data_IF_816701614968
#
_entry.id   IF_816701614968
#
_cell.length_a   1.000
_cell.length_b   1.000
_cell.length_c   1.000
_cell.angle_alpha   90.00
_cell.angle_beta   90.00
_cell.angle_gamma   90.00
#
_symmetry.space_group_name_H-M   'P 1'
#
loop_
_entity.id
_entity.type
_entity.pdbx_description
1 polymer ?
#
# COMPACT_ATOMS: atom_id res chain seq x y z
N UNK A 1 11.68 -3.56 -6.68
CA UNK A 1 9.97 -3.63 -7.14
C UNK A 1 9.20 -3.37 -6.48
N UNK A 2 9.75 -3.00 -5.30
CA UNK A 2 8.28 -2.30 -4.34
C UNK A 2 8.56 -0.87 -4.69
N UNK A 3 7.39 -0.37 -3.79
CA UNK A 3 7.41 1.10 -3.60
C UNK A 3 6.06 1.42 -2.22
N UNK A 4 6.47 1.95 -1.54
CA UNK A 4 5.49 2.13 -0.36
C UNK A 4 4.25 2.77 -0.84
N UNK A 5 2.97 2.40 -0.64
CA UNK A 5 1.43 3.03 -1.35
C UNK A 5 0.93 4.19 -0.20
N UNK A 6 1.62 4.40 0.94
CA UNK A 6 1.25 5.34 1.73
C UNK A 6 1.88 7.03 1.21
N UNK A 7 0.76 8.01 0.95
CA UNK A 7 1.16 9.44 0.42
C UNK A 7 0.55 10.68 1.15
N UNK A 8 1.75 11.22 1.74
CA UNK A 8 1.49 12.56 2.82
C UNK A 8 1.32 13.38 2.17
N UNK A 9 0.22 14.17 2.52
CA UNK A 9 -0.96 15.15 1.90
C UNK A 9 -0.26 16.32 2.40
N UNK A 10 0.36 17.24 1.53
CA UNK A 10 0.57 18.78 2.18
C UNK A 10 -0.55 19.56 3.36
N UNK A 11 -1.50 18.71 3.48
CA UNK A 11 -2.66 19.47 4.47
C UNK A 11 -2.18 18.30 5.81
N UNK A 12 -1.44 17.93 5.96
CA UNK A 12 -0.99 16.81 6.77
C UNK A 12 -1.55 15.72 6.99
N UNK A 13 -2.85 15.15 6.15
CA UNK A 13 -3.55 14.02 5.82
C UNK A 13 -2.84 12.91 5.17
N UNK A 14 -2.87 11.53 5.26
CA UNK A 14 -2.28 10.61 4.44
C UNK A 14 -3.10 9.67 3.56
N UNK A 15 -2.86 9.15 2.23
CA UNK A 15 -3.92 9.17 1.22
C UNK A 15 -3.41 7.52 1.24
N UNK A 16 -3.71 6.56 0.38
CA UNK A 16 -3.01 5.59 -0.03
C UNK A 16 -3.18 5.01 -1.47
N UNK A 17 -2.15 4.55 -2.02
CA UNK A 17 -2.77 4.10 -3.37
C UNK A 17 -3.20 2.90 -4.05
N UNK A 18 -4.83 2.36 -4.04
CA UNK A 18 -5.23 1.50 -4.59
C UNK A 18 -6.27 1.70 -5.94
N UNK A 19 -6.68 0.23 -6.39
CA UNK A 19 -7.20 0.36 -7.83
C UNK A 19 -8.94 0.70 -7.33
N UNK A 20 -9.28 0.86 -5.86
CA UNK A 20 -10.47 0.94 -5.54
C UNK A 20 -11.06 2.18 -5.91
N UNK A 21 -10.29 3.46 -5.97
CA UNK A 21 -10.25 4.95 -6.03
C UNK A 21 -9.22 5.45 -6.94
N UNK A 22 -9.64 6.77 -6.81
CA UNK A 22 -8.74 7.81 -8.15
C UNK A 22 -7.49 8.23 -6.57
N UNK A 23 -6.46 8.77 -6.63
CA UNK A 23 -5.23 9.24 -6.21
C UNK A 23 -5.46 10.65 -6.06
N UNK A 24 -4.85 11.16 -5.14
CA UNK A 24 -4.98 12.61 -5.02
C UNK A 24 -4.45 13.38 -6.40
N UNK A 25 -4.36 14.79 -6.42
CA UNK A 25 -3.99 15.26 -7.56
C UNK A 25 -2.45 15.60 -7.02
N UNK A 26 -1.71 15.27 -8.12
CA UNK A 26 0.15 15.38 -7.75
C UNK A 26 0.69 16.79 -7.25
N UNK A 27 -0.08 17.86 -7.25
CA UNK A 27 -0.04 18.82 -6.61
C UNK A 27 0.05 19.37 -4.97
N UNK A 28 -0.84 18.26 -4.32
CA UNK A 28 -1.25 17.62 -3.61
C UNK A 28 -0.17 16.93 -1.99
N UNK A 29 0.47 16.15 -2.96
CA UNK A 29 1.17 15.13 -2.82
C UNK A 29 3.06 15.87 -2.36
N UNK A 30 3.05 15.34 -0.69
CA UNK A 30 4.30 16.07 -0.11
C UNK A 30 5.67 15.16 -0.27
N UNK A 31 4.97 13.31 0.46
CA UNK A 31 6.21 12.89 0.28
C UNK A 31 5.58 11.22 0.31
N UNK A 32 6.08 10.15 0.33
CA UNK A 32 5.64 9.41 0.32
C UNK A 32 6.13 8.36 1.40
N UNK A 33 5.87 7.29 1.96
CA UNK A 33 6.32 6.71 2.79
C UNK A 33 7.81 5.50 2.78
N UNK A 34 8.46 5.26 3.77
CA UNK A 34 9.81 4.39 3.68
C UNK A 34 9.21 3.02 3.14
N UNK A 35 10.56 2.56 2.38
CA UNK A 35 10.31 1.30 1.88
C UNK A 35 11.00 0.10 2.91
N UNK A 36 11.18 -1.15 3.15
CA UNK A 36 12.21 -1.92 3.70
C UNK A 36 12.73 -2.94 2.52
N UNK A 37 13.93 -2.51 1.79
CA UNK A 37 14.72 -2.80 0.50
C UNK A 37 15.20 -4.19 1.00
N UNK A 38 15.59 -4.68 1.98
CA UNK A 38 16.14 -5.81 2.51
C UNK A 38 15.13 -7.09 1.80
N UNK A 39 16.61 -8.31 1.59
CA UNK A 39 15.78 -9.38 1.32
C UNK A 39 16.14 -10.46 2.44
N UNK A 40 15.33 -10.49 3.43
CA UNK A 40 16.00 -12.12 4.32
C UNK A 40 16.56 -12.91 3.72
N UNK A 41 17.06 -14.02 3.94
CA UNK A 41 17.40 -14.93 3.27
C UNK A 41 18.07 -16.23 4.56
N UNK A 42 17.30 -17.13 4.46
CA UNK A 42 17.99 -18.70 5.16
C UNK A 42 18.22 -19.51 4.25
N UNK A 43 19.48 -20.01 3.91
CA UNK A 43 19.81 -21.68 2.83
C UNK A 43 20.31 -22.83 4.02
N UNK A 44 19.62 -23.80 3.14
CA UNK A 44 19.97 -24.72 4.00
C UNK A 44 20.63 -25.28 3.29
N UNK A 45 21.55 -26.10 3.23
CA UNK A 45 22.56 -27.36 2.56
C UNK A 45 22.55 -28.39 2.78
N UNK A 46 22.25 -29.37 2.06
CA UNK A 46 22.12 -31.36 2.43
C UNK A 46 23.55 -31.53 2.86
N UNK A 47 24.06 -33.20 3.89
CA UNK A 47 25.08 -32.99 3.96
C UNK A 47 26.14 -33.66 2.95
N UNK A 48 25.45 -33.40 1.42
CA UNK A 48 26.82 -33.21 0.35
C UNK A 48 26.64 -32.04 -0.39
N UNK A 49 26.74 -30.86 0.55
CA UNK A 49 26.91 -29.61 0.25
C UNK A 49 25.66 -28.76 -0.54
N UNK A 50 24.86 -29.67 -1.52
CA UNK A 50 24.34 -29.29 -2.14
C UNK A 50 22.99 -28.72 -1.60
N UNK A 51 22.58 -27.17 -2.17
CA UNK A 51 21.71 -26.33 -1.89
C UNK A 51 20.01 -27.64 -1.57
N UNK A 52 19.60 -27.87 -0.41
CA UNK A 52 18.60 -28.19 -0.11
C UNK A 52 17.00 -27.06 -0.54
N UNK A 53 17.18 -25.78 -0.01
CA UNK A 53 16.35 -25.23 0.01
C UNK A 53 16.74 -23.38 0.32
N UNK A 54 16.19 -22.68 -0.07
CA UNK A 54 16.19 -21.37 -0.22
C UNK A 54 14.89 -20.70 0.92
N UNK A 55 15.03 -20.13 2.33
CA UNK A 55 13.73 -19.10 2.69
C UNK A 55 13.99 -17.80 2.25
N UNK A 56 13.14 -17.24 1.55
CA UNK A 56 13.96 -15.49 1.33
C UNK A 56 12.14 -14.59 2.45
N UNK A 57 12.75 -14.11 2.45
CA UNK A 57 11.84 -12.94 3.17
C UNK A 57 11.62 -11.31 2.41
N UNK A 58 10.64 -10.99 2.26
CA UNK A 58 10.88 -9.69 1.65
C UNK A 58 9.52 -8.70 1.82
N UNK A 59 9.33 -7.38 1.75
CA UNK A 59 8.49 -6.74 2.07
C UNK A 59 7.84 -6.26 0.67
N UNK A 60 6.44 -6.88 0.23
CA UNK A 60 5.75 -6.20 -1.14
C UNK A 60 4.67 -7.05 -1.38
N UNK A 61 3.33 -6.62 -1.07
CA UNK A 61 2.35 -7.00 -1.88
C UNK A 61 2.46 -8.45 -3.13
N UNK A 62 1.83 -9.32 -3.60
CA UNK A 62 1.62 -10.03 -4.13
C UNK A 62 0.58 -9.94 -5.00
N UNK A 63 0.42 -8.62 -5.28
CA UNK A 63 -0.85 -7.68 -6.48
C UNK A 63 -0.34 -7.35 -7.53
N UNK A 64 0.67 -8.18 -8.45
CA UNK A 64 0.90 -7.78 -9.71
C UNK A 64 0.40 -7.92 -10.44
N UNK A 65 -0.33 -9.29 -10.58
CA UNK A 65 -1.36 -10.09 -11.79
C UNK A 65 -0.22 -10.45 -13.26
N UNK A 66 -1.11 -11.14 -13.89
CA UNK A 66 -0.52 -11.66 -15.09
C UNK A 66 -1.02 -11.09 -16.08
N UNK A 67 -0.92 -11.11 -17.62
CA UNK A 67 -1.39 -10.40 -18.52
C UNK A 67 -2.50 -11.44 -18.81
N UNK A 68 -3.79 -10.64 -18.71
CA UNK A 68 -4.56 -11.77 -18.75
C UNK A 68 -5.62 -12.34 -17.79
N UNK A 69 -5.13 -11.38 -16.20
CA UNK A 69 -5.71 -12.10 -15.16
C UNK A 69 -6.28 -13.20 -15.08
N UNK A 70 -5.23 -14.51 -14.96
CA UNK A 70 -5.44 -15.56 -14.50
C UNK A 70 -4.91 -15.97 -13.46
N UNK A 71 -5.73 -16.95 -12.47
CA UNK A 71 -4.79 -17.02 -11.24
C UNK A 71 -3.11 -17.68 -11.52
N UNK A 72 -2.70 -16.72 -10.27
CA UNK A 72 -1.30 -16.70 -10.64
C UNK A 72 -0.52 -16.84 -9.06
N UNK A 73 0.79 -17.51 -8.50
CA UNK A 73 1.74 -16.96 -7.26
C UNK A 73 2.46 -15.82 -7.44
N UNK A 74 1.68 -14.94 -8.34
CA UNK A 74 2.17 -13.40 -8.33
C UNK A 74 3.57 -13.54 -9.21
N UNK A 75 4.34 -12.14 -8.84
CA UNK A 75 6.06 -12.37 -8.65
C UNK A 75 6.48 -13.08 -7.54
N UNK A 76 5.85 -13.15 -6.66
CA UNK A 76 6.78 -14.47 -5.99
C UNK A 76 7.00 -15.69 -6.05
N UNK A 77 5.94 -16.24 -6.77
CA UNK A 77 6.30 -17.24 -7.80
C UNK A 77 6.96 -17.26 -8.96
N UNK A 78 7.25 -16.19 -9.37
CA UNK A 78 8.65 -16.23 -10.72
C UNK A 78 9.69 -15.89 -9.72
N UNK A 79 10.08 -15.37 -8.73
CA UNK A 79 11.46 -14.84 -7.86
C UNK A 79 11.51 -16.32 -7.41
N UNK A 80 10.58 -17.43 -6.61
CA UNK A 80 10.76 -19.15 -6.49
C UNK A 80 11.27 -19.47 -7.58
N UNK A 81 10.84 -19.53 -8.58
CA UNK A 81 11.29 -20.35 -9.78
C UNK A 81 12.88 -20.29 -10.57
N UNK A 82 12.98 -18.51 -10.15
CA UNK A 82 14.48 -18.69 -10.89
C UNK A 82 15.20 -18.53 -9.70
N UNK A 83 15.34 -18.87 -8.47
CA UNK A 83 15.88 -19.33 -7.33
C UNK A 83 15.89 -20.81 -7.37
N UNK A 84 15.13 -21.71 -7.51
CA UNK A 84 14.75 -23.14 -7.85
C UNK A 84 15.69 -23.49 -9.02
N UNK A 85 14.89 -22.93 -10.30
CA UNK A 85 16.00 -22.95 -11.47
C UNK A 85 18.03 -22.84 -11.43
N UNK A 86 18.19 -21.80 -10.60
CA UNK A 86 19.73 -21.12 -10.59
C UNK A 86 20.14 -22.12 -9.62
N UNK A 87 19.38 -22.67 -8.50
CA UNK A 87 20.00 -24.01 -8.14
C UNK A 87 20.52 -25.13 -8.56
N UNK A 88 19.29 -25.34 -8.92
CA UNK A 88 19.12 -27.15 -9.39
C UNK A 88 18.99 -28.11 -8.45
N UNK A 89 19.40 -29.48 -8.74
CA UNK A 89 19.30 -30.70 -7.92
C UNK A 89 18.14 -30.53 -6.95
N UNK A 90 17.22 -29.84 -7.25
CA UNK A 90 15.89 -30.11 -6.72
C UNK A 90 15.73 -29.32 -5.44
N UNK A 91 16.80 -27.98 -5.46
CA UNK A 91 16.55 -26.99 -4.44
C UNK A 91 15.11 -26.41 -4.29
N UNK A 92 14.89 -25.75 -3.57
CA UNK A 92 13.07 -25.11 -3.31
C UNK A 92 13.23 -23.95 -2.56
N UNK A 93 12.29 -23.23 -3.07
CA UNK A 93 12.71 -21.79 -2.29
C UNK A 93 11.37 -21.15 -2.03
N UNK A 94 11.43 -20.88 -0.63
CA UNK A 94 10.11 -20.88 0.31
C UNK A 94 10.23 -19.64 0.71
N UNK A 95 9.11 -18.82 0.13
CA UNK A 95 8.73 -17.69 0.29
C UNK A 95 8.09 -17.00 1.71
N UNK A 96 8.76 -16.01 2.74
CA UNK A 96 7.78 -15.69 3.74
C UNK A 96 7.71 -14.06 3.75
N UNK A 97 6.10 -13.58 3.71
CA UNK A 97 5.86 -12.13 3.61
C UNK A 97 6.52 -11.57 4.79
N UNK A 98 6.98 -10.45 4.00
CA UNK A 98 7.51 -9.23 5.23
C UNK A 98 6.71 -8.43 5.23
N UNK A 99 6.99 -7.13 6.19
CA UNK A 99 5.59 -6.55 6.62
C UNK A 99 5.44 -5.34 5.38
N UNK A 100 4.16 -5.86 4.24
CA UNK A 100 3.85 -5.34 3.12
C UNK A 100 2.28 -4.70 3.36
N UNK A 101 2.49 -4.22 4.65
CA UNK A 101 0.48 -4.11 4.39
C UNK A 101 0.84 -2.42 4.08
N UNK A 102 1.68 -1.62 4.20
CA UNK A 102 1.48 -0.55 2.99
C UNK A 102 3.07 -0.45 1.53
N UNK A 103 3.12 -1.56 1.42
CA UNK A 103 4.00 -2.11 0.24
C UNK A 103 3.28 -2.59 -1.01
N UNK A 104 3.24 -1.51 -2.14
CA UNK A 104 3.03 -2.22 -3.48
C UNK A 104 3.80 -2.57 -5.02
N UNK A 105 4.01 -3.77 -5.26
CA UNK A 105 4.61 -3.78 -6.58
C UNK A 105 4.97 -2.52 -7.55
N UNK A 106 5.95 -1.67 -7.62
CA UNK A 106 5.69 -0.84 -8.34
C UNK A 106 5.10 0.02 -9.38
N UNK A 107 4.79 -0.99 -10.46
CA UNK A 107 3.76 -1.10 -11.64
C UNK A 107 2.64 -1.59 -11.25
N UNK A 108 1.79 -1.19 -9.47
CA UNK A 108 0.33 -1.65 -9.39
C UNK A 108 -0.37 -0.59 -10.13
N UNK A 109 -0.20 0.51 -10.59
CA UNK A 109 -1.25 1.65 -10.90
C UNK A 109 -0.87 2.32 -12.39
N UNK A 110 -0.12 1.06 -12.98
CA UNK A 110 0.29 1.35 -14.23
C UNK A 110 -0.98 1.35 -15.37
N UNK A 111 -1.24 1.80 -16.85
CA UNK A 111 -2.58 2.29 -17.06
C UNK A 111 -1.94 2.03 -18.80
N UNK A 112 -0.86 2.34 -18.96
CA UNK A 112 -0.08 2.17 -20.36
C UNK A 112 0.13 0.59 -20.88
N UNK A 113 0.93 -0.09 -19.84
CA UNK A 113 1.05 -1.00 -20.24
C UNK A 113 0.32 -2.52 -19.48
N UNK A 114 0.33 -3.96 -20.18
CA UNK A 114 -0.07 -4.75 -19.17
C UNK A 114 0.46 -5.23 -18.10
N UNK A 115 -0.37 -5.46 -16.97
CA UNK A 115 0.41 -6.10 -15.39
C UNK A 115 0.83 -7.56 -15.82
N UNK A 116 1.80 -7.46 -15.30
CA UNK A 116 3.46 -8.28 -15.32
C UNK A 116 3.50 -8.39 -14.17
N UNK A 117 3.71 -9.36 -13.51
CA UNK A 117 3.87 -9.56 -11.98
C UNK A 117 5.65 -10.62 -12.73
N UNK A 118 5.97 -11.23 -13.52
CA UNK A 118 7.14 -12.05 -14.25
C UNK A 118 8.20 -11.62 -14.08
N UNK A 119 8.54 -9.68 -14.57
CA UNK A 119 9.55 -8.96 -14.67
C UNK A 119 9.92 -8.41 -13.33
N UNK A 120 9.15 -8.18 -12.62
CA UNK A 120 9.53 -7.68 -10.90
C UNK A 120 9.68 -9.22 -10.41
N UNK A 121 8.93 -10.24 -10.85
CA UNK A 121 9.43 -11.53 -9.69
C UNK A 121 11.00 -12.09 -9.94
N UNK A 122 11.50 -11.87 -11.59
CA UNK A 122 12.86 -12.42 -12.12
C UNK A 122 13.97 -11.21 -11.27
N UNK A 123 13.71 -9.85 -11.05
CA UNK A 123 14.35 -9.51 -10.46
C UNK A 123 14.63 -9.44 -8.88
N UNK A 124 13.57 -9.74 -7.98
CA UNK A 124 13.46 -10.01 -6.86
C UNK A 124 14.24 -11.15 -6.97
N UNK A 125 14.14 -13.04 -7.45
CA UNK A 125 14.98 -13.84 -7.55
C UNK A 125 16.29 -14.23 -7.84
N UNK A 126 16.54 -13.16 -8.93
CA UNK A 126 18.22 -12.61 -8.95
C UNK A 126 18.78 -11.95 -7.98
N UNK A 127 17.81 -10.87 -7.39
CA UNK A 127 18.91 -10.32 -6.15
C UNK A 127 19.30 -11.03 -5.10
N UNK A 128 17.69 -12.08 -4.51
CA UNK A 128 17.61 -12.84 -3.76
C UNK A 128 19.17 -14.52 -4.08
N UNK A 129 19.25 -14.76 -5.12
CA UNK A 129 19.97 -15.44 -5.56
C UNK A 129 21.09 -15.26 -5.68
N UNK A 130 21.39 -14.13 -6.25
CA UNK A 130 23.29 -13.41 -5.81
C UNK A 130 23.90 -13.21 -4.73
N UNK A 131 22.93 -12.81 -3.58
CA UNK A 131 23.02 -12.85 -2.17
C UNK A 131 23.05 -14.79 -1.56
N UNK A 132 22.21 -15.24 -1.64
CA UNK A 132 21.84 -17.06 -1.54
C UNK A 132 23.24 -17.32 -1.89
N UNK A 133 24.20 -17.48 -2.97
CA UNK A 133 25.37 -18.40 -3.48
C UNK A 133 26.34 -17.41 -2.71
N UNK A 134 26.44 -16.17 -1.51
CA UNK A 134 27.72 -15.86 -1.33
C UNK A 134 27.26 -16.47 0.40
N UNK A 135 25.87 -16.76 0.99
CA UNK A 135 26.30 -17.64 2.41
C UNK A 135 26.82 -18.88 2.52
N UNK A 136 27.81 -18.93 3.22
CA UNK A 136 28.33 -19.60 3.93
C UNK A 136 27.54 -20.65 4.90
N UNK A 137 26.94 -21.51 4.54
CA UNK A 137 25.86 -22.69 5.13
C UNK A 137 27.17 -23.13 6.51
N UNK A 138 26.67 -22.82 8.02
CA UNK A 138 27.40 -24.11 8.72
C UNK A 138 26.79 -24.57 9.93
N UNK A 139 27.05 -25.92 10.32
CA UNK A 139 26.14 -26.52 11.09
C UNK A 139 25.61 -25.30 11.97
N UNK A 140 24.23 -25.38 12.40
CA UNK A 140 23.57 -24.76 14.15
C UNK A 140 23.53 -26.24 15.15
N UNK A 141 23.00 -25.70 16.25
CA UNK A 141 23.05 -26.19 17.13
C UNK A 141 21.75 -26.32 16.98
N UNK A 142 20.55 -26.39 16.48
CA UNK A 142 19.01 -26.59 16.28
C UNK A 142 18.58 -25.36 15.69
N UNK A 143 17.03 -25.49 15.55
CA UNK A 143 16.02 -24.29 16.11
C UNK A 143 15.29 -24.02 17.78
N UNK A 144 15.29 -22.85 17.34
CA UNK A 144 14.96 -22.18 18.58
C UNK A 144 13.87 -21.41 18.18
N UNK A 145 12.54 -21.76 19.19
CA UNK A 145 11.22 -21.19 18.65
C UNK A 145 10.70 -20.99 20.16
N UNK A 146 10.16 -19.78 20.07
CA UNK A 146 9.33 -18.93 21.29
C UNK A 146 7.72 -18.77 20.98
N UNK A 147 7.06 -19.41 21.70
CA UNK A 147 4.99 -18.39 20.99
C UNK A 147 4.64 -18.43 22.17
N UNK A 148 4.20 -17.02 22.02
CA UNK A 148 2.82 -16.48 23.05
C UNK A 148 1.91 -16.40 22.13
N UNK A 149 0.66 -16.06 23.04
CA UNK A 149 -0.42 -15.48 22.81
C UNK A 149 -0.32 -14.43 23.50
N UNK A 150 -0.61 -12.90 22.77
CA UNK A 150 -0.70 -11.94 23.16
C UNK A 150 -2.41 -11.12 23.02
N UNK A 151 -2.98 -10.43 23.97
CA UNK A 151 -4.07 -9.57 23.78
C UNK A 151 -3.90 -8.33 23.53
N UNK A 152 -4.65 -8.39 22.01
CA UNK A 152 -4.32 -6.64 22.28
C UNK A 152 -5.98 -6.45 21.94
N UNK A 153 -5.82 -5.03 21.94
CA UNK A 153 -7.17 -4.43 22.29
C UNK A 153 -7.99 -3.51 20.77
N UNK A 154 -9.37 -4.24 20.42
CA UNK A 154 -10.06 -3.80 19.72
C UNK A 154 -10.53 -2.08 19.68
N UNK A 155 -10.11 -1.49 18.88
CA UNK A 155 -10.74 -0.54 18.71
C UNK A 155 -12.01 -0.21 18.65
N UNK A 156 -13.13 0.82 19.14
CA UNK A 156 -13.95 1.70 19.09
C UNK A 156 -14.03 2.56 17.88
N UNK A 157 -14.96 2.34 16.80
CA UNK A 157 -14.80 2.78 15.18
C UNK A 157 -16.07 4.22 15.14
N UNK A 158 -16.82 3.66 16.29
CA UNK A 158 -17.88 4.33 15.93
C UNK A 158 -18.16 5.76 16.38
N UNK A 159 -16.83 6.44 16.97
CA UNK A 159 -16.51 8.35 16.40
C UNK A 159 -16.24 8.45 15.24
N UNK A 160 -15.35 7.71 14.91
CA UNK A 160 -14.71 8.24 13.18
C UNK A 160 -15.72 7.91 12.10
N UNK A 161 -16.41 7.00 12.10
CA UNK A 161 -17.73 6.41 11.39
C UNK A 161 -18.90 8.02 11.66
N UNK A 162 -19.14 8.15 12.36
CA UNK A 162 -19.56 9.61 12.64
C UNK A 162 -19.14 10.53 11.93
N UNK A 163 -18.07 10.80 12.34
CA UNK A 163 -17.28 11.87 11.98
C UNK A 163 -16.97 11.73 10.01
N UNK A 164 -16.80 10.67 9.46
CA UNK A 164 -16.88 10.49 8.28
C UNK A 164 -18.26 10.54 7.27
N UNK A 165 -19.16 10.04 8.38
CA UNK A 165 -21.16 10.51 7.32
C UNK A 165 -21.11 11.94 7.57
N UNK A 166 -20.54 12.65 8.35
CA UNK A 166 -20.25 14.61 8.24
C UNK A 166 -19.54 14.79 7.41
N UNK A 167 -18.39 14.11 7.06
CA UNK A 167 -17.50 14.90 5.65
C UNK A 167 -18.46 14.40 4.61
N UNK A 168 -18.90 13.45 4.24
CA UNK A 168 -19.66 12.42 3.24
C UNK A 168 -20.69 13.92 2.89
N UNK A 169 -21.30 14.46 4.01
CA UNK A 169 -22.22 15.31 3.48
C UNK A 169 -22.13 16.24 3.03
N UNK A 170 -21.09 16.83 3.95
CA UNK A 170 -20.09 18.12 3.68
C UNK A 170 -19.72 17.97 2.23
N UNK A 171 -19.54 17.03 1.58
CA UNK A 171 -18.98 17.00 0.09
C UNK A 171 -19.43 16.68 -0.77
N UNK A 172 -20.79 16.02 -0.73
CA UNK A 172 -21.95 15.91 -1.58
C UNK A 172 -22.91 17.42 -1.26
N UNK A 173 -22.85 18.03 -0.30
CA UNK A 173 -23.39 19.76 -0.51
C UNK A 173 -22.45 20.22 -1.04
N UNK A 174 -20.98 20.39 -1.41
CA UNK A 174 -20.07 21.31 -2.29
C UNK A 174 -19.93 21.21 -3.46
N UNK A 175 -20.96 20.40 -4.09
CA UNK A 175 -20.89 20.13 -5.25
C UNK A 175 -21.91 21.19 -6.19
N UNK A 176 -21.72 21.92 -7.07
CA UNK A 176 -21.85 22.87 -7.93
C UNK A 176 -22.60 22.68 -9.42
N UNK A 177 -23.13 23.42 -9.85
CA UNK A 177 -24.11 23.09 -11.01
C UNK A 177 -23.20 23.83 -12.17
N UNK A 178 -22.63 23.14 -13.51
CA UNK A 178 -22.27 23.48 -14.43
C UNK A 178 -22.77 23.02 -15.43
N UNK A 179 -22.68 24.20 -16.82
CA UNK A 179 -23.45 23.89 -18.07
C UNK A 179 -22.52 22.77 -18.82
N UNK A 180 -21.24 21.70 -18.59
CA UNK A 180 -20.28 21.41 -19.02
C UNK A 180 -21.40 19.90 -18.73
N UNK A 181 -21.08 18.71 -19.65
CA UNK A 181 -21.28 17.32 -19.43
C UNK A 181 -19.97 16.58 -19.86
N UNK A 182 -19.28 14.96 -19.89
CA UNK A 182 -18.27 14.41 -20.17
C UNK A 182 -17.99 15.15 -21.73
N UNK A 183 -18.79 14.85 -22.83
CA UNK A 183 -18.68 15.21 -24.03
C UNK A 183 -18.00 16.56 -24.02
N UNK A 184 -18.86 17.96 -23.88
CA UNK A 184 -18.56 19.32 -24.03
C UNK A 184 -17.24 19.48 -23.32
N UNK A 185 -16.99 18.82 -22.33
CA UNK A 185 -15.54 19.26 -21.53
C UNK A 185 -14.71 18.56 -22.40
N UNK A 186 -14.40 17.13 -22.59
CA UNK A 186 -13.51 16.80 -23.72
C UNK A 186 -12.99 17.66 -24.99
N UNK A 187 -14.22 18.70 -25.44
CA UNK A 187 -13.65 19.06 -26.56
C UNK A 187 -13.28 20.20 -26.40
N UNK A 188 -13.55 20.63 -25.02
CA UNK A 188 -13.23 22.31 -24.62
C UNK A 188 -11.51 21.90 -24.20
N UNK A 189 -11.42 20.92 -23.57
CA UNK A 189 -9.59 20.09 -22.99
C UNK A 189 -8.99 20.44 -24.37
N UNK A 190 -9.50 19.77 -25.52
CA UNK A 190 -8.57 19.45 -26.46
C UNK A 190 -8.61 20.80 -27.09
N UNK A 191 -9.32 22.03 -27.50
CA UNK A 191 -9.15 23.38 -28.06
C UNK A 191 -8.33 24.01 -27.58
N UNK A 192 -8.51 23.83 -25.90
CA UNK A 192 -7.57 24.66 -25.40
C UNK A 192 -5.94 23.93 -25.03
N UNK A 193 -5.85 22.93 -25.35
CA UNK A 193 -4.34 22.38 -25.37
C UNK A 193 -3.77 22.40 -26.43
N UNK A 194 -4.18 23.23 -27.53
CA UNK A 194 -3.68 23.40 -28.97
C UNK A 194 -3.28 24.82 -29.25
N UNK A 195 -4.53 25.76 -28.85
CA UNK A 195 -4.31 27.11 -28.77
C UNK A 195 -4.98 28.18 -27.13
N UNK A 196 -3.75 28.71 -26.57
CA UNK A 196 -3.80 29.25 -25.63
C UNK A 196 -4.09 30.52 -25.21
N UNK A 197 -3.80 31.25 -26.51
CA UNK A 197 -4.11 32.81 -26.66
C UNK A 197 -6.26 33.28 -27.43
N UNK A 198 -6.09 32.28 -28.13
CA UNK A 198 -7.19 32.23 -29.05
C UNK A 198 -7.91 31.08 -29.42
N UNK A 199 -8.84 30.53 -27.93
CA UNK A 199 -9.24 28.76 -27.93
C UNK A 199 -10.43 28.72 -28.52
N UNK A 200 -11.45 29.35 -29.11
CA UNK A 200 -12.59 29.64 -29.05
C UNK A 200 -12.59 29.84 -31.08
N UNK A 201 -11.50 30.53 -31.15
CA UNK A 201 -11.59 30.86 -32.74
C UNK A 201 -10.09 31.40 -33.28
N UNK A 202 -10.09 31.51 -34.70
CA UNK A 202 -8.51 32.00 -35.06
C UNK A 202 -8.33 33.71 -34.36
N UNK A 203 -7.03 34.36 -34.36
CA UNK A 203 -6.80 35.41 -33.75
C UNK A 203 -7.77 36.46 -34.52
N UNK A 204 -7.76 36.79 -35.84
CA UNK A 204 -7.85 37.61 -36.47
C UNK A 204 -9.57 38.02 -36.09
N UNK A 205 -10.30 37.08 -35.59
CA UNK A 205 -11.56 37.23 -35.43
C UNK A 205 -11.67 37.94 -33.74
N UNK A 206 -11.21 37.70 -32.96
CA UNK A 206 -10.50 37.88 -31.96
C UNK A 206 -10.69 39.83 -32.04
N UNK A 207 -9.38 40.11 -32.51
CA UNK A 207 -9.20 41.33 -33.29
C UNK A 207 -9.93 42.07 -34.03
N UNK A 208 -10.97 41.59 -34.82
CA UNK A 208 -12.29 42.44 -35.24
C UNK A 208 -13.28 42.45 -34.44
N UNK A 209 -13.43 41.20 -33.87
CA UNK A 209 -14.56 42.29 -32.62
C UNK A 209 -13.79 43.21 -31.81
N UNK A 210 -12.72 43.08 -31.66
CA UNK A 210 -12.25 44.10 -30.47
C UNK A 210 -12.10 45.39 -31.14
N UNK A 211 -12.51 45.79 -32.77
CA UNK A 211 -12.08 46.37 -33.40
C UNK A 211 -13.80 47.29 -33.96
N UNK A 212 -14.76 46.49 -33.34
CA UNK A 212 -15.96 46.90 -33.48
C UNK A 212 -16.39 47.02 -31.95
N UNK A 213 -15.48 47.03 -31.07
CA UNK A 213 -15.62 47.34 -29.68
C UNK A 213 -16.73 45.81 -29.08
N UNK A 214 -16.04 45.15 -29.45
CA UNK A 214 -17.19 44.25 -28.59
C UNK A 214 -16.00 42.86 -28.13
N UNK A 215 -16.52 42.20 -27.50
CA UNK A 215 -15.59 41.13 -26.49
C UNK A 215 -16.56 40.05 -26.44
N UNK A 216 -17.70 39.42 -27.23
CA UNK A 216 -18.18 37.90 -27.40
C UNK A 216 -17.46 37.23 -26.89
N UNK A 217 -16.42 36.47 -27.89
CA UNK A 217 -15.21 35.28 -28.31
C UNK A 217 -14.29 35.18 -26.60
N UNK A 218 -14.27 36.71 -25.91
CA UNK A 218 -13.16 36.82 -25.06
C UNK A 218 -14.55 36.23 -23.65
N UNK A 219 -15.63 37.07 -23.44
CA UNK A 219 -16.62 36.43 -22.66
C UNK A 219 -16.45 35.06 -22.58
N UNK A 220 -17.28 34.02 -23.91
CA UNK A 220 -16.84 32.77 -24.32
C UNK A 220 -16.15 32.13 -23.48
N UNK A 221 -14.96 32.28 -23.61
CA UNK A 221 -13.56 32.33 -23.02
C UNK A 221 -13.78 32.09 -21.77
N UNK A 222 -13.91 33.25 -21.40
CA UNK A 222 -14.13 32.86 -19.50
C UNK A 222 -15.01 32.47 -18.83
N UNK A 223 -16.05 32.20 -19.94
CA UNK A 223 -17.18 31.26 -19.04
C UNK A 223 -16.95 29.86 -19.14
N UNK A 224 -16.30 29.47 -21.07
CA UNK A 224 -16.23 27.97 -20.53
C UNK A 224 -14.94 28.17 -20.06
N UNK A 225 -13.68 28.51 -19.70
CA UNK A 225 -12.81 28.76 -18.42
C UNK A 225 -13.57 28.35 -17.22
N UNK A 226 -14.18 28.91 -16.60
CA UNK A 226 -14.90 29.24 -15.29
C UNK A 226 -15.98 27.47 -15.22
N UNK A 227 -16.84 27.19 -16.36
CA UNK A 227 -17.09 25.84 -16.67
C UNK A 227 -16.49 24.71 -16.55
N UNK A 228 -15.43 25.36 -17.16
CA UNK A 228 -14.19 23.83 -16.92
C UNK A 228 -13.84 23.36 -14.93
N UNK A 229 -13.50 24.64 -14.77
CA UNK A 229 -12.87 24.59 -13.81
C UNK A 229 -13.64 24.09 -12.87
N UNK A 230 -14.85 24.22 -13.31
CA UNK A 230 -16.23 24.01 -12.14
C UNK A 230 -16.00 22.05 -12.05
N UNK A 231 -16.79 21.94 -13.54
CA UNK A 231 -16.81 20.38 -14.07
C UNK A 231 -15.19 19.60 -12.74
N UNK A 232 -13.92 20.03 -13.24
CA UNK A 232 -12.87 19.40 -12.58
C UNK A 232 -13.19 19.22 -11.08
N UNK A 233 -13.83 20.53 -10.18
CA UNK A 233 -13.97 20.90 -8.90
C UNK A 233 -15.02 19.60 -8.76
N UNK A 234 -16.01 19.65 -9.28
CA UNK A 234 -17.05 18.54 -8.96
C UNK A 234 -15.91 17.06 -9.05
N UNK A 235 -15.47 16.72 -10.35
CA UNK A 235 -14.61 15.44 -10.68
C UNK A 235 -14.38 14.93 -9.35
N UNK A 236 -12.89 16.48 -8.97
CA UNK A 236 -12.47 15.87 -7.75
C UNK A 236 -13.17 15.33 -6.16
N UNK A 237 -14.23 16.10 -6.45
CA UNK A 237 -15.13 15.79 -4.71
C UNK A 237 -15.50 14.37 -5.13
N UNK A 238 -16.28 14.15 -6.15
CA UNK A 238 -16.56 12.85 -6.66
C UNK A 238 -15.69 11.52 -6.46
N UNK A 239 -14.56 11.86 -6.55
CA UNK A 239 -13.18 11.02 -6.76
C UNK A 239 -12.93 10.94 -4.90
N UNK A 240 -13.28 12.12 -4.40
CA UNK A 240 -12.80 12.16 -2.81
C UNK A 240 -14.39 11.48 -1.94
N UNK A 241 -15.49 11.26 -2.30
CA UNK A 241 -16.62 10.83 -2.44
C UNK A 241 -16.48 9.51 -2.49
N UNK A 242 -16.02 8.47 -3.44
CA UNK A 242 -15.53 7.35 -3.95
C UNK A 242 -14.44 6.91 -2.93
N UNK A 243 -13.80 7.51 -2.35
CA UNK A 243 -12.74 7.17 -1.73
C UNK A 243 -13.38 6.74 0.01
N UNK A 244 -14.00 7.95 0.38
CA UNK A 244 -14.80 8.00 1.53
C UNK A 244 -15.51 7.14 2.01
N UNK A 245 -16.66 7.10 0.98
CA UNK A 245 -17.58 5.82 0.58
C UNK A 245 -16.92 3.79 1.05
N UNK A 246 -15.81 4.16 0.11
CA UNK A 246 -15.01 2.68 0.18
C UNK A 246 -14.44 2.32 1.67
N UNK A 247 -13.96 3.60 2.33
CA UNK A 247 -13.36 3.35 3.64
C UNK A 247 -13.99 3.29 4.88
N UNK A 248 -15.33 4.47 4.71
CA UNK A 248 -16.69 4.11 5.37
C UNK A 248 -17.04 2.59 5.61
N UNK A 249 -17.57 2.22 4.61
CA UNK A 249 -17.91 0.83 4.29
C UNK A 249 -17.28 -0.32 5.29
N UNK A 250 -15.96 -0.27 5.08
CA UNK A 250 -14.62 -1.07 5.81
C UNK A 250 -14.46 -0.86 7.57
N UNK A 251 -14.95 0.60 7.74
CA UNK A 251 -14.97 0.86 9.51
C UNK A 251 -16.10 0.16 9.82
N UNK A 252 -17.41 0.51 8.90
CA UNK A 252 -18.76 0.07 9.91
C UNK A 252 -18.67 -1.35 9.84
N UNK A 253 -17.72 -2.24 8.80
CA UNK A 253 -18.21 -3.55 8.83
C UNK A 253 -17.48 -3.89 10.00
N UNK A 254 -15.87 -3.19 10.22
CA UNK A 254 -15.65 -3.75 11.81
C UNK A 254 -15.63 -3.33 13.01
N UNK A 255 -16.90 -2.25 12.99
CA UNK A 255 -17.26 -2.04 14.10
C UNK A 255 -18.62 -2.87 14.51
N UNK A 256 -19.27 -3.80 13.10
CA UNK A 256 -19.88 -4.26 13.92
C UNK A 256 -19.36 -5.77 14.16
N UNK A 257 -18.05 -6.25 13.45
CA UNK A 257 -17.39 -7.71 14.00
C UNK A 257 -16.89 -6.99 15.48
N UNK A 258 -16.43 -6.07 15.77
CA UNK A 258 -16.58 -5.61 16.77
C UNK A 258 -17.31 -5.85 18.54
N UNK A 259 -18.17 -5.11 17.66
CA UNK A 259 -19.41 -5.42 18.43
C UNK A 259 -20.19 -6.56 18.95
N UNK A 260 -19.99 -7.68 17.88
CA UNK A 260 -20.68 -9.14 17.66
C UNK A 260 -19.26 -10.10 18.34
N UNK A 261 -17.82 -9.25 18.52
CA UNK A 261 -16.82 -10.44 18.97
C UNK A 261 -17.10 -10.27 20.68
N UNK A 262 -17.75 -8.94 21.24
CA UNK A 262 -18.22 -9.33 22.60
C UNK A 262 -17.14 -8.94 23.63
N UNK A 263 -15.81 -8.86 23.30
CA UNK A 263 -14.35 -9.00 24.13
C UNK A 263 -14.04 -7.98 23.10
N UNK A 264 -13.30 -7.28 24.29
CA UNK A 264 -12.63 -5.36 24.19
C UNK A 264 -10.91 -6.09 23.61
N UNK A 265 -10.50 -7.73 23.67
CA UNK A 265 -9.37 -7.53 22.91
C UNK A 265 -9.60 -8.74 21.90
N UNK A 266 -8.55 -9.12 21.26
CA UNK A 266 -8.12 -10.40 20.40
C UNK A 266 -6.88 -11.10 20.44
N UNK A 267 -7.37 -11.93 20.85
CA UNK A 267 -6.26 -12.66 20.91
C UNK A 267 -5.05 -13.11 19.90
N UNK A 268 -3.60 -12.87 19.56
CA UNK A 268 -2.68 -12.92 18.40
C UNK A 268 -1.64 -13.96 18.86
N UNK A 269 -1.50 -14.76 17.77
CA UNK A 269 -0.13 -15.74 18.35
C UNK A 269 1.24 -15.07 17.48
N UNK A 270 2.37 -14.77 18.75
CA UNK A 270 3.30 -14.15 18.26
C UNK A 270 4.52 -15.41 17.91
N UNK A 271 5.54 -15.59 17.43
CA UNK A 271 6.43 -16.79 17.28
C UNK A 271 7.23 -15.71 17.64
N UNK A 272 8.38 -16.31 17.63
CA UNK A 272 10.26 -15.63 17.84
C UNK A 272 11.17 -17.12 17.36
N UNK A 273 11.03 -17.06 16.08
CA UNK A 273 12.20 -17.84 15.38
C UNK A 273 13.61 -17.74 15.33
N UNK A 274 14.90 -18.62 15.85
CA UNK A 274 16.40 -18.45 15.44
C UNK A 274 16.34 -19.93 14.95
N UNK A 275 17.50 -19.62 13.72
CA UNK A 275 18.20 -20.88 13.11
C UNK A 275 19.78 -19.91 13.07
N UNK A 276 20.57 -20.34 13.58
CA UNK A 276 21.96 -20.19 13.53
C UNK A 276 21.13 -18.33 13.76
N UNK A 277 22.08 -17.93 12.58
CA UNK A 277 22.41 -16.41 12.74
C UNK A 277 20.68 -15.37 12.09
N UNK A 278 19.87 -16.73 11.47
CA UNK A 278 18.98 -16.03 10.84
C UNK A 278 17.21 -15.87 12.03
N UNK A 279 16.97 -14.65 12.52
CA UNK A 279 16.12 -14.40 13.18
C UNK A 279 14.52 -14.53 12.29
N UNK A 280 13.68 -14.67 13.20
CA UNK A 280 11.87 -14.35 12.46
C UNK A 280 11.05 -14.08 13.41
N UNK A 281 10.36 -12.94 13.36
CA UNK A 281 9.20 -12.49 14.52
C UNK A 281 8.16 -12.48 13.64
N UNK A 282 7.02 -13.25 13.89
CA UNK A 282 5.65 -13.54 13.32
C UNK A 282 4.50 -13.12 13.76
N UNK A 283 3.47 -12.56 12.76
CA UNK A 283 2.74 -11.88 13.00
C UNK A 283 1.29 -12.23 12.55
N UNK A 284 -0.10 -12.22 12.82
CA UNK A 284 -1.54 -12.93 12.11
C UNK A 284 -1.91 -11.78 11.76
N UNK A 285 -1.52 -11.02 10.79
CA UNK A 285 -1.82 -9.63 10.01
C UNK A 285 -0.66 -8.82 9.33
N UNK A 286 -1.64 -8.23 8.49
CA UNK A 286 -0.86 -7.18 7.53
C UNK A 286 -0.23 -5.80 7.88
N UNK A 287 1.12 -6.26 8.72
CA UNK A 287 1.93 -5.16 9.16
C UNK A 287 2.65 -4.14 8.31
N UNK A 288 2.01 -3.16 8.57
CA UNK A 288 2.94 -1.79 8.05
C UNK A 288 4.09 -1.86 8.16
N UNK A 289 5.48 -1.63 6.84
CA UNK A 289 6.71 -1.72 7.12
C UNK A 289 7.36 -0.82 8.09
N UNK A 290 7.05 0.04 8.62
CA UNK A 290 7.33 0.80 9.94
C UNK A 290 7.39 0.14 10.61
N UNK A 291 6.57 -0.75 11.06
CA UNK A 291 6.38 -1.96 11.75
C UNK A 291 7.87 -2.94 12.20
N UNK A 292 7.92 -3.59 11.01
CA UNK A 292 8.99 -3.93 10.87
C UNK A 292 10.30 -3.64 11.11
N UNK A 293 10.64 -2.18 10.52
CA UNK A 293 11.69 -1.08 10.61
C UNK A 293 12.09 -0.90 12.08
N UNK A 294 11.02 -0.87 12.67
CA UNK A 294 11.01 -0.68 14.03
C UNK A 294 12.01 -1.76 15.01
N UNK A 295 10.89 -2.75 14.55
CA UNK A 295 11.71 -4.09 15.47
C UNK A 295 13.10 -4.72 14.85
N UNK A 296 13.66 -4.67 13.50
CA UNK A 296 14.73 -4.59 12.78
C UNK A 296 15.65 -3.53 13.56
N UNK A 297 15.69 -2.66 14.08
CA UNK A 297 16.36 -1.65 14.55
C UNK A 297 16.56 -1.46 16.08
N UNK A 298 16.02 -2.07 16.83
CA UNK A 298 15.56 -2.36 18.20
C UNK A 298 16.06 -4.16 18.39
N UNK A 299 16.20 -4.64 17.52
CA UNK A 299 16.55 -6.25 17.91
C UNK A 299 18.45 -6.57 18.05
N UNK A 300 18.38 -7.17 19.29
CA UNK A 300 19.85 -7.24 19.25
C UNK A 300 20.64 -8.68 18.04
N UNK A 301 19.80 -8.70 17.25
CA UNK A 301 20.11 -10.15 16.24
C UNK A 301 20.00 -9.14 15.19
N UNK A 302 21.18 -9.57 13.89
CA UNK A 302 21.51 -8.48 12.84
C UNK A 302 20.54 -8.94 11.73
N UNK A 303 20.22 -10.10 11.72
CA UNK A 303 19.63 -11.05 10.69
C UNK A 303 18.04 -11.36 11.25
N UNK A 304 17.60 -10.02 11.78
CA UNK A 304 16.04 -10.04 12.14
C UNK A 304 15.06 -10.10 10.84
N UNK A 305 14.00 -10.58 11.21
CA UNK A 305 13.58 -10.27 9.94
C UNK A 305 11.71 -10.38 10.44
N UNK A 306 10.85 -9.92 10.00
CA UNK A 306 9.58 -10.45 10.65
C UNK A 306 8.57 -10.82 9.39
N UNK A 307 7.52 -11.82 9.83
CA UNK A 307 6.90 -12.44 8.84
C UNK A 307 5.22 -12.08 9.22
N UNK A 308 4.72 -11.26 8.27
CA UNK A 308 3.18 -11.29 8.77
C UNK A 308 2.62 -12.58 7.73
N UNK A 309 1.14 -12.41 8.02
CA UNK A 309 0.11 -13.35 7.66
C UNK A 309 0.65 -14.72 7.85
N UNK A 310 0.74 -14.54 9.24
CA UNK A 310 1.24 -16.30 9.74
C UNK A 310 0.16 -16.31 11.31
N UNK A 311 -0.27 -18.15 10.77
CA UNK A 311 -0.86 -18.42 12.02
C UNK A 311 -2.01 -17.91 12.87
N UNK A 312 -2.87 -17.17 11.38
CA UNK A 312 -3.95 -16.02 11.55
C UNK A 312 -3.72 -15.03 10.58
N UNK A 313 -5.25 -14.28 10.55
CA UNK A 313 -5.10 -13.46 9.83
C UNK A 313 -6.22 -12.03 10.48
N UNK A 314 -5.76 -10.93 10.72
CA UNK A 314 -6.66 -9.74 11.69
C UNK A 314 -6.62 -8.56 10.57
N UNK A 315 -6.87 -8.91 9.40
CA UNK A 315 -6.52 -7.84 8.38
C UNK A 315 -5.22 -6.90 8.93
N UNK A 316 -5.53 -5.49 8.26
CA UNK A 316 -4.39 -4.57 8.66
C UNK A 316 -3.98 -4.02 9.99
N UNK A 317 -2.17 -3.68 10.04
CA UNK A 317 -2.03 -3.21 11.51
C UNK A 317 -1.02 -2.46 11.29
N UNK A 318 -1.70 -1.28 10.99
CA UNK A 318 -0.72 -0.11 10.58
C UNK A 318 -0.47 0.71 11.89
N UNK A 319 0.47 1.63 12.20
CA UNK A 319 1.11 2.46 13.35
C UNK A 319 0.30 3.18 14.12
N UNK A 320 0.49 3.27 15.45
CA UNK A 320 0.05 3.60 16.26
C UNK A 320 -0.84 5.41 15.24
N UNK A 321 0.23 5.87 14.78
CA UNK A 321 0.32 7.26 14.31
C UNK A 321 -0.66 7.01 13.13
N UNK A 322 -0.40 5.99 12.01
CA UNK A 322 -1.48 5.57 10.99
C UNK A 322 -2.57 5.81 11.71
N UNK A 323 -3.00 5.22 12.64
CA UNK A 323 -4.80 4.90 13.30
C UNK A 323 -4.82 6.41 13.63
N UNK A 324 -4.42 7.41 13.74
CA UNK A 324 -4.59 8.75 13.93
C UNK A 324 -4.98 9.17 12.80
N UNK A 325 -4.33 9.01 11.37
CA UNK A 325 -4.87 9.51 10.53
C UNK A 325 -6.82 10.08 9.74
N UNK A 326 -6.84 10.82 9.27
CA UNK A 326 -7.98 11.33 8.55
C UNK A 326 -8.34 11.31 7.45
N UNK A 327 -7.00 10.73 6.87
CA UNK A 327 -6.89 10.69 5.01
C UNK A 327 -7.47 9.82 4.47
N UNK A 328 -8.32 8.14 4.94
CA UNK A 328 -8.89 7.69 4.52
C UNK A 328 -8.25 6.21 4.08
N UNK A 329 -6.93 6.08 4.18
CA UNK A 329 -5.91 5.43 3.62
C UNK A 329 -6.90 3.98 4.19
N UNK A 330 -6.87 2.55 3.15
CA UNK A 330 -7.42 1.90 3.51
C UNK A 330 -6.83 1.17 5.16
N UNK A 331 -5.93 0.65 4.95
CA UNK A 331 -5.13 0.15 6.36
C UNK A 331 -5.47 0.41 7.52
N UNK A 332 -5.66 2.14 7.41
CA UNK A 332 -6.60 2.73 8.85
C UNK A 332 -7.97 1.98 8.87
N UNK A 333 -8.63 1.92 7.79
CA UNK A 333 -9.93 1.61 7.70
C UNK A 333 -10.49 0.13 7.66
N UNK A 334 -9.54 -0.94 7.42
CA UNK A 334 -9.41 -2.13 6.99
C UNK A 334 -8.75 -3.08 8.12
N UNK A 335 -8.90 -2.24 9.68
CA UNK A 335 -8.22 -2.96 11.04
C UNK A 335 -9.18 -2.96 11.96
N UNK A 336 -8.78 -4.43 13.06
CA UNK A 336 -9.64 -4.28 13.95
C UNK A 336 -8.87 -3.70 15.47
N UNK A 337 -7.48 -3.06 15.45
CA UNK A 337 -7.17 -2.95 16.35
C UNK A 337 -7.06 -1.56 17.18
N UNK A 338 -6.97 -0.69 18.27
CA UNK A 338 -6.90 0.11 18.79
C UNK A 338 -5.78 1.06 18.55
N UNK A 339 -5.53 1.87 18.84
CA UNK A 339 -3.67 2.38 18.70
C UNK A 339 -2.90 2.01 19.53
N UNK A 340 -3.26 2.03 20.32
CA UNK A 340 -2.22 1.55 21.27
C UNK A 340 -1.39 0.22 21.60
N UNK A 341 -2.04 -0.84 20.47
CA UNK A 341 -1.44 -2.32 19.73
C UNK A 341 -0.38 -2.20 19.58
N UNK A 342 0.23 -0.86 18.69
CA UNK A 342 1.54 -1.39 18.42
C UNK A 342 2.52 -1.36 19.37
N UNK A 343 2.64 -0.42 20.72
CA UNK A 343 3.75 -0.63 21.61
C UNK A 343 3.81 -1.85 22.46
N UNK A 344 2.31 -2.12 22.78
CA UNK A 344 1.86 -3.98 23.20
C UNK A 344 3.44 -4.96 22.35
N UNK A 345 2.84 -4.85 21.38
CA UNK A 345 3.28 -5.86 20.08
C UNK A 345 5.17 -6.04 20.27
N UNK A 346 5.36 -4.31 19.89
CA UNK A 346 6.88 -3.77 19.76
C UNK A 346 7.52 -4.09 20.87
N UNK A 347 7.15 -4.43 22.28
CA UNK A 347 7.64 -4.50 23.62
C UNK A 347 7.50 -6.27 24.04
N UNK A 348 6.50 -6.74 23.36
CA UNK A 348 6.16 -7.93 24.10
C UNK A 348 7.70 -8.52 22.64
N UNK A 349 7.65 -8.57 21.36
CA UNK A 349 8.80 -8.77 20.55
C UNK A 349 9.98 -8.74 20.94
N UNK A 350 10.51 -7.42 21.32
CA UNK A 350 11.97 -6.88 22.15
C UNK A 350 12.17 -8.28 23.27
N UNK A 351 11.12 -8.40 24.10
CA UNK A 351 11.47 -9.61 25.49
C UNK A 351 11.78 -10.42 24.59
N UNK A 352 10.65 -11.14 23.85
CA UNK A 352 11.20 -12.64 22.76
C UNK A 352 12.57 -12.66 21.94
N UNK A 353 12.74 -11.52 21.40
CA UNK A 353 14.26 -11.31 20.63
C UNK A 353 15.37 -11.37 21.87
N UNK A 354 15.18 -10.69 23.07
CA UNK A 354 16.52 -10.83 23.90
C UNK A 354 16.43 -12.27 24.61
N UNK A 355 15.22 -12.98 24.69
CA UNK A 355 15.58 -14.58 25.09
C UNK A 355 15.90 -15.77 23.76
N UNK A 356 15.94 -15.10 22.82
CA UNK A 356 16.52 -16.21 21.59
C UNK A 356 17.76 -16.41 22.01
#
# INVERSE_FOLDING_TARGET
VSTNRRLKLKNGREADVRHAYSLPPDEEIEAVGPIDPEIGLLRLDREDGNTLAVVYNFACHPIQGVPGGGNTADMIGFASRVIEDSFGDGAMAFFVQGCAGDISPVFYKDVAHPRDAETLGNLLGLSAMRAAKQIDCEPTDGVTFLNETLELPRADLAPRIEAMKLEQLALLQSLRGTSLNLKTFLQLVGTRGVSGEFPSYYSHRYLHEQSLGRDDLQRLDAENRRNMEQYMKNIHVMEELTRLQTNLRLLERHQARNVEAGKRTLDVEVTALRIGDFVLVTFPGELTVRIGLNIKAASPHEHTFVAGYTNGYIFYSPTTEQLLNVGRAQEDSDCLLAPHWQPLFEEKVADLLKRL
#
